data_IF_394111798507
#
_entry.id   IF_394111798507
#
_cell.length_a   1.000
_cell.length_b   1.000
_cell.length_c   1.000
_cell.angle_alpha   90.00
_cell.angle_beta   90.00
_cell.angle_gamma   90.00
#
_symmetry.space_group_name_H-M   'P 1'
#
loop_
_entity.id
_entity.type
_entity.pdbx_description
1 polymer ?
#
# COMPACT_ATOMS: atom_id res chain seq x y z
N UNK A 1 -13.61 -30.48 11.79
CA UNK A 1 -13.45 -28.92 11.39
C UNK A 1 -12.04 -28.84 11.44
N UNK A 2 -11.26 -29.05 10.35
CA UNK A 2 -9.60 -28.56 10.07
C UNK A 2 -9.39 -27.53 9.92
N UNK A 3 -8.86 -26.65 10.55
CA UNK A 3 -8.63 -25.56 10.39
C UNK A 3 -7.26 -25.19 9.65
N UNK A 4 -6.69 -24.97 8.58
CA UNK A 4 -5.73 -24.22 8.16
C UNK A 4 -4.82 -23.58 8.89
N UNK A 5 -4.02 -24.43 9.72
CA UNK A 5 -2.79 -24.31 10.34
C UNK A 5 -1.82 -23.58 9.80
N UNK A 6 -1.35 -23.51 8.56
CA UNK A 6 -0.46 -22.89 7.86
C UNK A 6 -0.44 -21.66 7.64
N UNK A 7 0.98 -20.73 8.44
CA UNK A 7 1.40 -19.56 8.65
C UNK A 7 1.59 -18.87 7.53
N UNK A 8 1.09 -18.36 6.84
CA UNK A 8 1.82 -17.96 5.34
C UNK A 8 2.87 -16.64 5.18
N UNK A 9 2.79 -16.47 6.84
CA UNK A 9 3.26 -14.37 7.30
C UNK A 9 4.53 -15.21 7.67
N UNK A 10 4.91 -15.81 8.12
CA UNK A 10 6.33 -16.84 8.65
C UNK A 10 7.01 -17.50 7.42
N UNK A 11 8.48 -17.26 7.53
CA UNK A 11 9.54 -17.18 6.47
C UNK A 11 9.39 -16.32 5.51
N UNK A 12 9.38 -15.31 5.52
CA UNK A 12 9.33 -14.06 3.86
C UNK A 12 8.47 -14.61 3.10
N UNK A 13 7.22 -15.26 3.45
CA UNK A 13 6.10 -15.22 2.58
C UNK A 13 5.54 -13.80 2.25
N UNK A 14 5.73 -12.80 2.82
CA UNK A 14 5.21 -11.17 3.13
C UNK A 14 5.87 -10.66 1.73
N UNK A 15 7.62 -11.05 2.26
CA UNK A 15 8.48 -10.53 1.25
C UNK A 15 8.44 -11.07 -0.05
N UNK A 16 7.90 -12.36 -0.68
CA UNK A 16 7.88 -12.79 -1.77
C UNK A 16 6.23 -12.27 -2.01
N UNK A 17 5.65 -11.84 -1.98
CA UNK A 17 4.01 -11.15 -2.43
C UNK A 17 4.64 -9.92 -2.35
N UNK A 18 5.70 -9.25 -2.29
CA UNK A 18 6.11 -7.70 -2.53
C UNK A 18 6.78 -8.36 -4.01
N UNK A 19 7.93 -8.77 -4.01
CA UNK A 19 8.76 -9.45 -5.55
C UNK A 19 7.67 -9.60 -6.47
N UNK A 20 6.46 -10.71 -6.09
CA UNK A 20 5.97 -10.70 -7.39
C UNK A 20 4.81 -9.90 -7.89
N UNK A 21 4.95 -9.45 -6.59
CA UNK A 21 3.44 -7.94 -7.14
C UNK A 21 4.93 -6.59 -7.84
N UNK A 22 5.60 -6.48 -7.68
CA UNK A 22 6.63 -6.03 -8.29
C UNK A 22 7.18 -6.40 -10.20
N UNK A 23 7.08 -7.50 -9.91
CA UNK A 23 7.54 -8.30 -10.58
C UNK A 23 6.33 -8.52 -12.23
N UNK A 24 5.57 -8.17 -11.57
CA UNK A 24 4.01 -8.50 -12.23
C UNK A 24 3.42 -6.94 -12.83
N UNK A 25 4.09 -5.65 -11.88
CA UNK A 25 3.82 -4.23 -12.12
C UNK A 25 1.83 -4.59 -11.45
N UNK A 26 1.88 -5.06 -10.23
CA UNK A 26 0.52 -5.18 -9.84
C UNK A 26 0.14 -3.53 -9.35
N UNK A 27 -0.77 -2.97 -9.36
CA UNK A 27 -1.33 -1.58 -8.53
C UNK A 27 -0.77 -1.77 -7.21
N UNK A 28 0.00 -0.81 -6.91
CA UNK A 28 0.12 -0.54 -5.65
C UNK A 28 -0.71 0.27 -4.85
N UNK A 29 -1.95 -0.13 -3.88
CA UNK A 29 -2.73 0.48 -2.87
C UNK A 29 -1.34 1.30 -2.19
N UNK A 30 -2.25 2.58 -1.94
CA UNK A 30 -1.32 3.63 -1.10
C UNK A 30 -2.22 4.02 -0.21
N UNK A 31 -3.45 3.65 0.04
CA UNK A 31 -4.75 4.23 0.44
C UNK A 31 -5.49 2.67 0.84
N UNK A 32 -5.83 2.24 2.01
CA UNK A 32 -7.22 0.83 1.60
C UNK A 32 -8.55 1.21 2.74
N UNK A 33 -8.43 2.68 3.19
CA UNK A 33 -9.28 3.05 3.54
C UNK A 33 -10.44 3.74 2.78
N UNK A 34 -11.52 4.39 3.65
CA UNK A 34 -13.00 5.22 2.83
C UNK A 34 -12.14 6.28 2.97
N UNK A 35 -12.74 7.00 1.40
CA UNK A 35 -13.08 8.23 1.02
C UNK A 35 -12.59 9.29 1.85
N UNK A 36 -14.09 8.95 2.92
CA UNK A 36 -14.43 10.08 3.23
C UNK A 36 -13.37 10.11 4.81
N UNK A 37 -12.86 9.08 5.07
CA UNK A 37 -12.05 9.28 6.58
C UNK A 37 -10.81 9.99 5.79
N UNK A 38 -10.18 9.77 4.43
CA UNK A 38 -8.97 10.45 3.44
C UNK A 38 -9.45 11.65 3.45
N UNK A 39 -10.49 11.85 3.32
CA UNK A 39 -10.84 13.46 3.45
C UNK A 39 -10.93 14.55 4.73
N UNK A 40 -11.54 13.82 5.24
CA UNK A 40 -11.29 14.85 7.02
C UNK A 40 -10.09 14.60 7.21
N UNK A 41 -9.08 13.40 7.15
CA UNK A 41 -8.07 13.59 7.33
C UNK A 41 -7.36 15.07 6.77
N UNK A 42 -7.48 15.42 5.45
CA UNK A 42 -6.52 15.85 4.48
C UNK A 42 -7.18 17.18 4.98
N UNK A 43 -8.76 17.63 5.50
CA UNK A 43 -9.22 18.89 6.10
C UNK A 43 -8.16 19.00 7.29
N UNK A 44 -8.44 18.02 7.96
CA UNK A 44 -7.73 18.30 9.58
C UNK A 44 -5.90 18.86 8.94
N UNK A 45 -5.54 18.25 8.66
CA UNK A 45 -4.18 18.49 7.86
C UNK A 45 -3.96 19.97 7.50
N UNK A 46 -4.80 20.65 6.48
CA UNK A 46 -4.92 21.72 5.75
C UNK A 46 -5.36 22.39 6.88
N UNK A 47 -5.95 22.67 7.80
CA UNK A 47 -6.46 23.61 9.03
C UNK A 47 -5.14 23.63 9.84
N UNK A 48 -4.24 22.93 9.59
CA UNK A 48 -2.82 22.56 11.15
C UNK A 48 -1.62 23.36 9.73
N UNK A 49 -2.17 23.65 8.77
CA UNK A 49 -0.78 24.19 7.44
C UNK A 49 -0.12 23.16 7.30
N UNK A 50 -0.36 21.76 7.18
CA UNK A 50 0.16 20.72 6.67
C UNK A 50 -0.18 19.85 5.38
N UNK A 51 0.75 19.86 4.51
CA UNK A 51 0.16 19.13 3.25
C UNK A 51 -0.67 18.21 3.28
N UNK A 52 -1.30 18.01 2.01
CA UNK A 52 -2.67 16.77 1.64
C UNK A 52 -1.58 15.77 1.92
N UNK A 53 -2.27 14.42 1.75
CA UNK A 53 -2.01 13.31 1.91
C UNK A 53 -2.17 12.76 0.26
N UNK A 54 -0.95 12.84 -0.43
CA UNK A 54 -0.92 12.41 -2.07
C UNK A 54 -1.26 10.81 -2.33
N UNK A 55 -1.95 10.76 -3.39
CA UNK A 55 -2.38 9.61 -4.13
C UNK A 55 -2.62 9.76 -4.98
N UNK A 56 -2.30 8.43 -5.58
CA UNK A 56 -1.46 7.89 -6.96
C UNK A 56 0.34 8.16 -7.69
N UNK A 57 0.81 8.32 -6.20
CA UNK A 57 2.20 8.35 -6.54
C UNK A 57 3.11 6.83 -6.82
N UNK A 58 2.84 5.87 -6.20
CA UNK A 58 3.66 4.88 -6.12
C UNK A 58 2.71 3.70 -6.62
N UNK A 59 3.25 3.49 -7.92
CA UNK A 59 3.32 2.50 -8.77
C UNK A 59 3.81 1.38 -8.65
N UNK A 60 3.95 0.57 -8.93
CA UNK A 60 4.80 -0.96 -9.28
C UNK A 60 5.71 -1.21 -10.90
N UNK A 61 6.68 0.03 -11.21
CA UNK A 61 6.81 0.45 -12.52
C UNK A 61 8.02 0.39 -12.83
N UNK A 62 8.73 -0.59 -14.07
CA UNK A 62 10.33 -0.42 -14.70
C UNK A 62 11.35 0.82 -13.74
N UNK A 63 10.37 1.90 -13.54
CA UNK A 63 11.09 3.01 -13.04
C UNK A 63 11.94 2.76 -11.40
N UNK A 64 11.17 1.94 -10.99
CA UNK A 64 11.40 1.75 -9.52
C UNK A 64 12.84 0.65 -9.19
N UNK A 65 12.92 0.00 -10.26
CA UNK A 65 14.27 -1.02 -10.46
C UNK A 65 15.62 -0.21 -10.53
N UNK A 66 15.34 0.87 -11.13
CA UNK A 66 16.50 1.84 -11.19
C UNK A 66 17.21 2.86 -10.10
N UNK A 67 16.63 2.88 -8.93
CA UNK A 67 17.12 3.66 -7.99
C UNK A 67 17.54 2.57 -6.74
#
# INVERSE_FOLDING_TARGET
>A
MVYWDSNWWIQGGSSHMIEISKRWQFYQQEYCGCVYSLRDRNLHRKSQGRPLIPSGKLYYGKEDDLA
#
